data_IF_144281598986
#
_entry.id   IF_144281598986
#
_cell.length_a   1.000
_cell.length_b   1.000
_cell.length_c   1.000
_cell.angle_alpha   90.00
_cell.angle_beta   90.00
_cell.angle_gamma   90.00
#
_symmetry.space_group_name_H-M   'P 1'
#
loop_
_entity.id
_entity.type
_entity.pdbx_description
1 polymer ?
#
# COMPACT_ATOMS: atom_id res chain seq x y z
N UNK A 1 1.80 13.14 -17.00
CA UNK A 1 1.74 14.18 -17.47
C UNK A 1 0.64 15.30 -18.08
N UNK A 2 0.20 14.93 -18.87
CA UNK A 2 -0.75 15.41 -19.88
C UNK A 2 -2.36 15.44 -18.96
N UNK A 3 -2.35 14.73 -18.31
CA UNK A 3 -3.75 14.84 -17.54
C UNK A 3 -2.96 16.19 -16.32
N UNK A 4 -2.08 16.34 -15.44
CA UNK A 4 -2.14 17.14 -14.83
C UNK A 4 -1.81 18.62 -15.69
N UNK A 5 -1.03 18.35 -16.50
CA UNK A 5 -1.33 19.72 -17.50
C UNK A 5 -2.49 20.26 -18.14
N UNK A 6 -3.35 19.53 -18.67
CA UNK A 6 -4.49 19.55 -18.30
C UNK A 6 -5.39 20.42 -17.32
N UNK A 7 -5.56 19.99 -16.11
CA UNK A 7 -6.04 20.25 -15.09
C UNK A 7 -5.21 21.37 -14.25
N UNK A 8 -3.94 21.88 -14.42
CA UNK A 8 -3.46 22.95 -13.87
C UNK A 8 -2.55 22.16 -12.44
N UNK A 9 -2.44 21.14 -12.52
CA UNK A 9 -2.08 20.25 -11.46
C UNK A 9 -0.60 20.47 -11.50
N UNK A 10 0.36 20.94 -10.67
CA UNK A 10 1.62 20.75 -10.40
C UNK A 10 2.19 19.21 -10.33
N UNK A 11 3.14 18.89 -11.24
CA UNK A 11 3.80 17.94 -11.01
C UNK A 11 5.33 17.64 -11.37
N UNK A 12 6.04 16.46 -11.20
CA UNK A 12 7.18 16.32 -11.55
C UNK A 12 7.65 15.32 -12.08
N UNK A 13 8.08 14.32 -13.01
CA UNK A 13 9.06 13.35 -12.98
C UNK A 13 10.01 13.15 -12.53
N UNK A 14 10.50 12.30 -11.60
CA UNK A 14 11.76 11.65 -11.30
C UNK A 14 12.05 10.73 -11.96
N UNK A 15 13.15 10.61 -13.00
CA UNK A 15 13.72 9.75 -13.85
C UNK A 15 14.56 9.30 -12.46
N UNK A 16 14.22 7.76 -12.36
CA UNK A 16 15.16 6.53 -11.76
C UNK A 16 15.77 5.43 -11.97
N UNK A 17 16.52 4.88 -11.72
CA UNK A 17 17.38 3.52 -11.95
C UNK A 17 16.81 2.20 -11.36
N UNK A 18 15.30 2.46 -10.91
CA UNK A 18 14.97 1.58 -9.42
C UNK A 18 14.81 0.54 -10.41
N UNK A 19 14.41 0.16 -11.82
CA UNK A 19 14.30 -1.08 -12.61
C UNK A 19 15.69 -2.15 -13.12
N UNK A 20 16.73 -1.03 -13.35
CA UNK A 20 18.08 -1.33 -13.57
C UNK A 20 18.51 -1.92 -12.02
N UNK A 21 18.92 -1.35 -11.35
CA UNK A 21 19.57 -1.58 -9.63
C UNK A 21 18.46 -3.01 -9.35
N UNK A 22 17.46 -3.08 -9.41
CA UNK A 22 16.52 -3.88 -9.20
C UNK A 22 16.96 -5.11 -9.40
N UNK A 23 17.27 -5.61 -10.99
CA UNK A 23 17.76 -7.17 -11.66
C UNK A 23 19.17 -7.45 -10.64
N UNK A 24 19.86 -6.68 -10.47
CA UNK A 24 21.21 -6.32 -10.19
C UNK A 24 21.44 -7.04 -8.23
N UNK A 25 20.16 -6.71 -7.32
CA UNK A 25 20.28 -6.30 -5.95
C UNK A 25 19.00 -7.18 -5.36
N UNK A 26 17.92 -7.53 -6.16
CA UNK A 26 16.95 -9.03 -5.77
C UNK A 26 17.93 -9.93 -4.88
N UNK A 27 17.85 -9.93 -3.62
CA UNK A 27 18.04 -11.11 -2.79
C UNK A 27 16.90 -12.38 -3.37
N UNK A 28 17.80 -13.74 -3.35
CA UNK A 28 16.85 -15.11 -4.26
C UNK A 28 15.65 -14.93 -3.22
N UNK A 29 15.61 -14.40 -2.11
CA UNK A 29 14.53 -14.66 -1.48
C UNK A 29 13.48 -13.50 -1.28
N UNK A 30 13.54 -12.73 -1.92
CA UNK A 30 13.08 -11.56 -2.03
C UNK A 30 11.97 -10.84 -3.09
N UNK A 31 10.76 -10.77 -2.86
CA UNK A 31 9.42 -10.46 -4.14
C UNK A 31 10.30 -9.04 -4.97
N UNK A 32 10.16 -9.38 -5.91
CA UNK A 32 10.62 -7.95 -6.96
C UNK A 32 9.38 -6.74 -6.43
N UNK A 33 8.26 -6.47 -6.09
CA UNK A 33 7.69 -5.82 -5.95
C UNK A 33 7.89 -5.24 -4.18
N UNK A 34 8.19 -5.90 -3.75
CA UNK A 34 8.65 -5.68 -2.15
C UNK A 34 9.46 -4.74 -2.33
N UNK A 35 10.88 -5.07 -3.10
CA UNK A 35 12.11 -4.12 -3.48
C UNK A 35 11.94 -3.03 -4.12
N UNK A 36 11.00 -3.02 -5.39
CA UNK A 36 10.63 -2.16 -5.98
C UNK A 36 9.54 -1.32 -5.17
N UNK A 37 8.88 -1.49 -4.62
CA UNK A 37 7.96 -0.77 -3.70
C UNK A 37 8.97 0.24 -2.48
N UNK A 38 9.99 -0.46 -1.77
CA UNK A 38 10.87 0.20 -1.30
C UNK A 38 11.80 1.32 -1.44
N UNK A 39 12.53 1.05 -2.52
CA UNK A 39 13.12 1.98 -3.68
C UNK A 39 12.43 3.38 -3.48
N UNK A 40 11.01 2.62 -4.41
CA UNK A 40 10.23 4.15 -4.72
C UNK A 40 9.72 5.02 -4.16
N UNK A 41 9.85 4.57 -2.60
CA UNK A 41 9.44 5.62 -1.50
C UNK A 41 10.72 6.24 -0.93
N UNK A 42 11.98 5.48 -1.28
CA UNK A 42 13.27 6.50 -0.74
C UNK A 42 13.61 7.44 -1.75
N UNK A 43 13.29 7.05 -3.09
CA UNK A 43 13.08 8.57 -4.06
C UNK A 43 12.28 9.38 -3.46
N UNK A 44 10.89 9.33 -3.30
CA UNK A 44 9.71 10.02 -2.67
C UNK A 44 10.61 10.92 -1.55
N UNK A 45 10.85 9.51 -0.56
CA UNK A 45 11.13 10.68 0.78
C UNK A 45 12.86 11.54 0.29
N UNK A 46 13.94 10.98 -0.21
CA UNK A 46 14.47 11.95 -0.71
C UNK A 46 14.39 13.14 -0.99
N UNK A 47 13.25 13.67 -2.22
CA UNK A 47 12.76 14.08 -2.99
C UNK A 47 11.57 15.38 -2.54
N UNK A 48 11.14 14.22 -1.24
CA UNK A 48 9.95 15.47 -0.31
C UNK A 48 10.87 16.20 0.61
N UNK A 49 12.31 15.92 1.49
CA UNK A 49 12.58 16.36 2.10
C UNK A 49 13.47 17.53 1.26
N UNK A 50 14.02 17.39 0.11
CA UNK A 50 15.32 18.55 -1.07
C UNK A 50 14.44 19.57 -0.86
N UNK A 51 12.93 19.55 -1.40
CA UNK A 51 12.09 20.44 -1.71
C UNK A 51 11.04 21.03 -0.20
N UNK A 52 11.18 20.61 0.86
CA UNK A 52 11.50 21.42 2.11
C UNK A 52 9.85 20.74 2.29
N UNK A 53 9.32 19.31 1.40
CA UNK A 53 8.06 18.85 1.81
C UNK A 53 7.99 17.98 3.04
N UNK A 54 7.04 18.34 3.86
CA UNK A 54 6.68 17.18 5.52
C UNK A 54 5.94 15.74 5.41
N UNK A 55 5.50 16.38 4.80
CA UNK A 55 4.44 14.85 4.21
C UNK A 55 4.45 14.50 2.90
N UNK A 56 3.95 13.13 2.81
CA UNK A 56 4.19 12.60 1.93
C UNK A 56 2.45 11.67 2.05
N UNK A 57 1.51 11.97 1.05
CA UNK A 57 0.40 11.22 0.40
C UNK A 57 0.32 10.19 -0.40
N UNK A 58 0.27 8.68 0.14
CA UNK A 58 0.13 7.55 -0.97
C UNK A 58 -1.11 6.99 -0.77
N UNK A 59 -1.96 6.91 -2.10
CA UNK A 59 -3.38 6.70 -2.56
C UNK A 59 -3.47 4.97 -2.11
N UNK A 60 -3.22 4.41 -0.82
CA UNK A 60 -3.84 3.02 -0.56
C UNK A 60 -4.93 3.50 -0.02
N UNK A 61 -5.55 2.23 0.08
CA UNK A 61 -7.14 2.01 0.13
C UNK A 61 -7.81 0.92 1.04
N UNK A 62 -8.86 1.15 1.63
CA UNK A 62 -9.21 0.41 2.52
C UNK A 62 -9.07 -1.60 2.36
N UNK A 63 -8.94 -1.88 0.64
CA UNK A 63 -8.79 -2.58 0.38
C UNK A 63 -7.23 -3.28 0.98
N UNK A 64 -6.04 -2.44 0.28
CA UNK A 64 -5.13 -2.41 0.38
C UNK A 64 -4.61 -2.89 1.95
N UNK A 65 -5.27 -2.47 2.71
CA UNK A 65 -5.69 -2.36 4.03
C UNK A 65 -5.40 -3.80 4.88
N UNK A 66 -6.87 -4.45 4.21
CA UNK A 66 -7.12 -5.67 4.24
C UNK A 66 -6.21 -6.87 3.81
N UNK A 67 -5.58 -6.92 2.70
CA UNK A 67 -5.04 -7.25 1.90
C UNK A 67 -3.73 -7.08 2.67
N UNK A 68 -3.14 -6.05 2.85
CA UNK A 68 -1.67 -6.49 3.73
C UNK A 68 -2.03 -7.18 5.40
N UNK A 69 -3.17 -6.81 5.68
CA UNK A 69 -3.66 -7.31 7.65
C UNK A 69 -3.64 -8.71 7.04
N UNK A 70 -4.51 -9.31 6.13
CA UNK A 70 -4.07 -10.79 6.09
C UNK A 70 -3.01 -11.75 5.28
N UNK A 71 -2.28 -11.03 4.45
CA UNK A 71 -0.59 -10.97 4.32
C UNK A 71 -0.08 -11.37 5.28
N UNK A 72 0.10 -10.21 6.47
CA UNK A 72 0.67 -10.32 7.24
C UNK A 72 0.33 -11.72 8.70
N UNK A 73 -1.07 -11.61 8.75
CA UNK A 73 -1.56 -12.62 9.86
C UNK A 73 -0.82 -14.47 9.17
N UNK A 74 -1.59 -14.29 7.52
CA UNK A 74 -1.42 -15.58 7.60
C UNK A 74 0.30 -16.42 6.92
N UNK A 75 1.09 -15.01 6.49
CA UNK A 75 2.63 -15.56 6.21
C UNK A 75 3.59 -14.81 6.49
N UNK A 76 3.57 -13.72 7.64
CA UNK A 76 4.30 -13.36 8.61
C UNK A 76 4.39 -13.46 10.12
N UNK A 77 2.93 -14.24 10.56
CA UNK A 77 2.93 -14.18 11.50
C UNK A 77 2.15 -12.85 12.55
N UNK A 78 2.05 -11.95 12.04
CA UNK A 78 1.73 -10.93 12.55
C UNK A 78 0.53 -10.28 12.48
N UNK A 79 0.42 -9.55 13.39
CA UNK A 79 -0.96 -8.37 13.32
C UNK A 79 -0.68 -7.13 13.31
N UNK A 80 -0.80 -6.58 11.97
CA UNK A 80 -0.19 -5.35 11.91
C UNK A 80 -0.79 -5.47 9.87
N UNK A 81 -1.17 -3.94 9.80
CA UNK A 81 -2.17 -3.27 8.57
C UNK A 81 -0.98 -1.98 8.29
N UNK A 82 -1.96 -1.70 7.37
CA UNK A 82 -1.42 -0.27 6.32
C UNK A 82 -1.82 0.93 7.34
N UNK A 83 -1.15 1.77 8.82
CA UNK A 83 -1.55 2.85 9.47
C UNK A 83 -2.14 3.57 8.61
N UNK A 84 -3.31 4.85 8.81
CA UNK A 84 -3.43 5.98 8.10
C UNK A 84 -2.65 6.77 8.39
N UNK A 85 -1.60 7.08 8.94
CA UNK A 85 -1.16 8.03 9.48
C UNK A 85 0.51 7.23 10.57
N UNK A 86 1.51 7.59 9.66
CA UNK A 86 3.07 7.38 10.64
C UNK A 86 3.94 8.14 10.07
N UNK A 87 4.58 8.46 11.18
CA UNK A 87 5.98 9.02 11.06
C UNK A 87 6.97 8.51 10.50
N UNK A 88 7.99 8.41 9.61
CA UNK A 88 9.20 7.48 8.78
C UNK A 88 10.29 8.18 9.72
N UNK A 89 11.30 6.83 9.81
CA UNK A 89 12.95 7.58 10.89
C UNK A 89 13.14 8.67 10.24
N UNK A 90 13.05 9.10 8.75
CA UNK A 90 14.00 9.83 8.20
C UNK A 90 13.01 11.78 8.27
N UNK A 91 12.02 11.31 9.59
CA UNK A 91 11.00 12.70 9.52
C UNK A 91 9.78 13.03 9.21
N UNK A 92 9.87 12.53 7.49
CA UNK A 92 8.38 12.44 6.59
C UNK A 92 7.38 12.28 7.79
N UNK A 93 6.17 12.78 7.15
CA UNK A 93 4.68 12.37 8.12
C UNK A 93 3.98 11.65 6.51
N UNK A 94 3.83 10.16 6.62
CA UNK A 94 3.07 9.46 5.80
C UNK A 94 1.60 9.57 6.03
N UNK A 95 0.69 9.91 4.60
CA UNK A 95 -0.72 9.76 4.68
C UNK A 95 -1.28 9.00 3.63
N UNK A 96 -2.43 8.49 4.35
CA UNK A 96 -3.25 7.92 3.08
C UNK A 96 -4.66 8.02 3.41
N UNK A 97 -5.16 9.42 2.49
CA UNK A 97 -6.42 9.80 2.81
C UNK A 97 -7.38 9.11 2.01
N UNK A 98 -6.89 7.85 1.53
CA UNK A 98 -8.15 6.82 0.76
C UNK A 98 -8.17 5.58 1.90
N UNK A 99 -7.74 5.73 3.13
CA UNK A 99 -7.36 4.04 3.58
C UNK A 99 -8.80 3.47 4.40
N UNK A 100 -10.11 4.49 4.28
CA UNK A 100 -11.16 4.10 4.80
C UNK A 100 -12.34 3.74 3.32
N UNK A 101 -11.89 4.04 2.69
CA UNK A 101 -12.31 4.13 0.72
C UNK A 101 -12.28 2.75 0.16
N UNK A 102 -12.93 2.37 -0.49
CA UNK A 102 -13.24 0.70 -0.94
C UNK A 102 -12.69 1.34 -2.16
N UNK A 103 -12.02 0.15 -2.74
CA UNK A 103 -11.24 0.03 -4.20
C UNK A 103 -12.65 0.51 -5.14
N UNK A 104 -13.24 -0.31 -4.95
CA UNK A 104 -14.40 0.14 -5.67
C UNK A 104 -15.49 1.49 -5.68
N UNK A 105 -15.73 1.94 -4.66
CA UNK A 105 -15.77 3.91 -4.87
C UNK A 105 -15.12 4.54 -4.98
N UNK A 106 -13.90 3.88 -5.20
CA UNK A 106 -12.31 5.01 -6.35
C UNK A 106 -12.61 4.51 -7.86
N UNK A 107 -12.67 3.26 -8.18
CA UNK A 107 -13.19 3.16 -9.28
C UNK A 107 -14.39 4.25 -10.03
N UNK A 108 -15.32 3.70 -9.52
CA UNK A 108 -16.86 4.33 -9.72
C UNK A 108 -16.39 5.45 -9.98
N UNK A 109 -15.84 6.54 -9.09
CA UNK A 109 -15.91 7.68 -9.01
C UNK A 109 -14.90 7.97 -10.53
N UNK A 110 -13.64 7.34 -10.74
CA UNK A 110 -12.92 7.40 -11.51
C UNK A 110 -13.47 7.44 -12.87
N UNK A 111 -14.32 6.53 -13.26
CA UNK A 111 -15.13 5.89 -14.33
C UNK A 111 -16.21 7.15 -14.46
N UNK A 112 -17.11 7.58 -13.70
CA UNK A 112 -17.68 8.95 -13.87
C UNK A 112 -17.20 10.39 -13.77
N UNK A 113 -16.05 10.12 -13.55
CA UNK A 113 -15.28 11.73 -13.78
C UNK A 113 -14.17 11.36 -14.92
N UNK A 114 -14.44 10.48 -15.56
CA UNK A 114 -13.89 10.43 -16.77
C UNK A 114 -12.07 10.42 -16.62
N UNK A 115 -11.75 9.86 -15.54
CA UNK A 115 -10.18 10.05 -14.88
C UNK A 115 -9.20 8.64 -16.08
N UNK A 116 -8.40 8.52 -16.58
CA UNK A 116 -7.95 8.07 -17.08
C UNK A 116 -6.47 6.96 -15.69
N UNK A 117 -7.53 5.78 -16.04
CA UNK A 117 -6.77 4.90 -14.61
C UNK A 117 -5.59 4.03 -15.87
N UNK A 118 -4.77 3.70 -15.29
CA UNK A 118 -3.47 2.79 -15.43
C UNK A 118 -4.28 1.62 -15.30
N UNK A 119 -3.71 0.78 -16.27
CA UNK A 119 -4.15 -0.85 -15.59
C UNK A 119 -2.64 -1.56 -15.20
N UNK A 120 -3.05 -2.81 -15.07
CA UNK A 120 -2.33 -3.55 -14.07
C UNK A 120 -0.81 -3.68 -15.37
N UNK A 121 -1.08 -3.88 -16.90
CA UNK A 121 -0.09 -3.62 -18.11
C UNK A 121 1.24 -3.10 -17.24
N UNK A 122 0.78 -1.58 -17.35
CA UNK A 122 1.57 -1.03 -16.99
C UNK A 122 2.53 -1.28 -15.41
N UNK A 123 2.43 -2.61 -14.80
CA UNK A 123 3.22 -2.84 -13.77
C UNK A 123 4.75 -3.32 -14.31
N UNK A 124 5.87 -2.83 -13.96
CA UNK A 124 6.77 -3.31 -14.58
C UNK A 124 7.22 -4.76 -14.33
N UNK A 125 6.32 -5.29 -12.87
CA UNK A 125 6.88 -6.47 -12.81
C UNK A 125 5.81 -7.00 -14.18
N UNK A 126 4.92 -7.10 -14.93
CA UNK A 126 4.55 -8.10 -15.98
C UNK A 126 5.29 -7.27 -17.02
N UNK A 127 5.82 -6.65 -17.67
CA UNK A 127 6.55 -6.25 -18.26
C UNK A 127 8.12 -7.74 -18.05
N UNK A 128 8.07 -8.28 -17.34
CA UNK A 128 9.62 -8.59 -17.25
C UNK A 128 9.82 -10.25 -16.65
N UNK A 129 8.67 -10.99 -16.94
CA UNK A 129 8.39 -12.49 -16.86
C UNK A 129 8.60 -12.64 -15.06
N UNK A 130 8.47 -11.19 -14.45
CA UNK A 130 8.94 -11.47 -12.79
C UNK A 130 7.43 -12.29 -12.25
N UNK A 131 7.68 -13.24 -11.38
CA UNK A 131 6.73 -14.34 -10.79
C UNK A 131 5.74 -13.20 -10.03
N UNK A 132 4.80 -13.04 -10.03
CA UNK A 132 3.98 -12.06 -9.81
C UNK A 132 4.04 -13.05 -8.22
N UNK A 133 3.80 -11.77 -6.82
CA UNK A 133 3.67 -12.65 -5.52
C UNK A 133 2.54 -13.12 -5.50
N UNK A 134 2.21 -14.35 -5.43
CA UNK A 134 1.17 -15.48 -5.17
C UNK A 134 0.06 -15.06 -4.00
N UNK A 135 1.10 -14.61 -3.08
CA UNK A 135 0.08 -14.41 -1.66
C UNK A 135 -0.84 -13.60 -1.97
N UNK A 136 -0.44 -11.98 -2.95
CA UNK A 136 -1.14 -10.83 -2.74
C UNK A 136 -2.33 -11.12 -3.54
N UNK A 137 -2.32 -11.87 -4.15
CA UNK A 137 -3.13 -12.48 -5.74
C UNK A 137 -4.28 -13.17 -4.59
N UNK A 138 -3.81 -14.10 -4.23
CA UNK A 138 -4.66 -15.28 -3.75
C UNK A 138 -5.35 -14.57 -2.40
N UNK A 139 -4.64 -13.65 -1.53
CA UNK A 139 -5.61 -13.06 -0.76
C UNK A 139 -6.18 -12.28 -0.96
N UNK A 140 -6.41 -11.92 -2.30
CA UNK A 140 -7.19 -10.52 -3.18
C UNK A 140 -8.29 -11.65 -3.11
N UNK A 141 -8.44 -12.71 -3.69
CA UNK A 141 -9.30 -13.67 -4.30
C UNK A 141 -10.06 -14.38 -2.77
N UNK A 142 -9.28 -14.59 -1.48
CA UNK A 142 -9.85 -14.98 -0.34
C UNK A 142 -11.00 -14.03 -0.07
N UNK A 143 -10.40 -12.74 0.09
CA UNK A 143 -11.56 -11.68 0.80
C UNK A 143 -12.68 -11.52 -0.34
N UNK A 144 -12.58 -11.55 -1.62
CA UNK A 144 -13.51 -11.55 -2.33
C UNK A 144 -14.48 -12.51 -2.62
N UNK A 145 -14.17 -13.83 -1.98
CA UNK A 145 -15.02 -14.92 -1.56
C UNK A 145 -15.33 -14.47 0.30
N UNK A 146 -15.20 -14.19 0.73
CA UNK A 146 -15.36 -14.12 1.95
C UNK A 146 -16.14 -12.77 2.30
N UNK A 147 -16.38 -12.13 1.38
CA UNK A 147 -17.29 -10.48 1.11
C UNK A 147 -18.56 -11.36 0.61
N UNK A 148 -18.68 -12.42 -0.70
CA UNK A 148 -19.72 -13.15 -1.09
C UNK A 148 -20.34 -13.50 0.35
N UNK A 149 -19.95 -14.19 1.03
CA UNK A 149 -20.79 -14.95 2.03
C UNK A 149 -20.88 -14.04 2.76
N UNK A 150 -20.35 -13.00 3.47
CA UNK A 150 -20.44 -11.65 4.43
C UNK A 150 -20.58 -10.59 3.98
N UNK A 151 -21.45 -9.90 3.21
CA UNK A 151 -21.24 -8.63 2.58
C UNK A 151 -20.88 -7.29 3.75
N UNK A 152 -20.52 -7.67 4.71
CA UNK A 152 -20.51 -6.57 5.92
C UNK A 152 -18.87 -6.75 6.17
N UNK A 153 -18.34 -7.48 5.58
CA UNK A 153 -17.13 -7.70 6.05
C UNK A 153 -15.59 -7.03 6.24
N UNK A 154 -16.14 -6.14 5.30
CA UNK A 154 -15.13 -4.66 5.00
C UNK A 154 -15.96 -3.67 6.13
N UNK A 155 -16.67 -3.33 6.24
CA UNK A 155 -17.40 -2.57 7.54
C UNK A 155 -16.60 -3.11 8.77
N UNK A 156 -16.98 -4.53 9.24
CA UNK A 156 -16.16 -5.10 9.91
C UNK A 156 -14.96 -5.02 10.40
N UNK A 157 -13.87 -5.08 9.17
CA UNK A 157 -12.56 -5.38 8.96
C UNK A 157 -12.23 -3.49 9.37
N UNK A 158 -12.83 -2.44 8.83
CA UNK A 158 -12.51 -1.17 9.05
C UNK A 158 -12.58 -1.24 10.67
N UNK A 159 -13.87 -1.76 11.20
CA UNK A 159 -14.37 -0.99 12.69
C UNK A 159 -12.97 -2.08 13.37
N UNK A 160 -12.61 -3.33 13.04
CA UNK A 160 -11.79 -3.91 13.79
C UNK A 160 -10.33 -3.48 13.77
N UNK A 161 -9.71 -2.64 12.88
CA UNK A 161 -8.62 -1.90 12.46
C UNK A 161 -8.35 -0.81 13.74
N UNK A 162 -9.59 -0.95 14.26
CA UNK A 162 -9.92 1.08 15.01
C UNK A 162 -9.95 0.56 16.51
N UNK A 163 -10.44 -0.71 16.85
CA UNK A 163 -10.80 -1.52 17.61
C UNK A 163 -9.80 -3.06 18.43
N UNK A 164 -8.82 -2.42 19.04
CA UNK A 164 -7.92 -3.41 19.47
C UNK A 164 -8.08 -4.11 20.83
N UNK A 165 -8.61 -4.93 21.43
CA UNK A 165 -8.26 -5.17 23.16
C UNK A 165 -6.76 -6.35 22.87
N UNK A 166 -6.01 -5.40 23.53
CA UNK A 166 -4.74 -6.14 23.67
C UNK A 166 -4.62 -6.66 24.57
N UNK A 167 -5.98 -6.79 26.28
CA UNK A 167 -5.86 -7.70 26.45
C UNK A 167 -6.26 -9.04 26.65
N UNK A 168 -6.81 -9.16 25.10
CA UNK A 168 -7.19 -10.31 24.61
C UNK A 168 -6.34 -11.63 24.46
N UNK A 169 -5.32 -11.08 24.31
CA UNK A 169 -3.94 -11.38 23.10
C UNK A 169 -3.10 -12.32 23.96
N UNK A 170 -2.48 -13.04 23.40
CA UNK A 170 -1.45 -13.50 24.49
C UNK A 170 0.18 -13.17 24.34
N UNK A 171 0.36 -13.31 25.68
CA UNK A 171 1.96 -12.63 25.98
C UNK A 171 2.31 -11.03 25.26
N UNK A 172 1.10 -10.31 25.40
CA UNK A 172 1.18 -8.51 25.70
C UNK A 172 1.80 -8.60 27.12
N UNK A 173 2.90 -8.60 26.64
CA UNK A 173 3.56 -8.27 28.28
C UNK A 173 3.61 -7.04 28.16
N UNK A 174 2.58 -6.07 29.04
CA UNK A 174 2.41 -4.58 29.26
C UNK A 174 4.44 -4.59 29.48
N UNK A 175 4.97 -3.54 28.90
CA UNK A 175 6.57 -3.13 29.08
C UNK A 175 6.48 -2.77 30.15
N UNK A 176 7.46 -3.98 31.16
CA UNK A 176 8.30 -3.22 31.93
C UNK A 176 8.74 -2.17 32.13
N UNK A 177 7.96 -0.76 32.74
CA UNK A 177 8.63 0.28 33.44
C UNK A 177 9.86 -0.23 33.70
N UNK A 178 11.04 0.24 33.55
CA UNK A 178 12.22 0.49 33.94
C UNK A 178 12.92 1.88 33.58
#
# INVERSE_FOLDING_TARGET
>A
TKHCNEHGIEHEVIDSSIFEISKDKIRKNSSFCSFFSRMRRGYLYTYALKHGFNKLAIAHHLDDAAESFFMNFTYNGALRTLAPKYRAKNGIVVIRPFIFVRERQLRENAIKNELRVVGDEACPAMRFDVKMPHARYETKQLLANLEKENPKLFTSLKAAFENIHTDTFFGINEGSEE
#
